data_IF_373997301551
#
_entry.id   IF_373997301551
#
_cell.length_a   1.000
_cell.length_b   1.000
_cell.length_c   1.000
_cell.angle_alpha   90.00
_cell.angle_beta   90.00
_cell.angle_gamma   90.00
#
_symmetry.space_group_name_H-M   'P 1'
#
loop_
_entity.id
_entity.type
_entity.pdbx_description
1 polymer ?
#
# COMPACT_ATOMS: atom_id res chain seq x y z
N UNK A 1 -3.79 55.47 13.53
CA UNK A 1 -3.52 54.72 14.77
C UNK A 1 -4.81 53.63 14.88
N UNK A 2 -4.39 52.93 14.69
CA UNK A 2 -5.11 51.38 15.00
C UNK A 2 -4.60 50.03 14.86
N UNK A 3 -4.56 49.41 15.73
CA UNK A 3 -3.51 48.44 16.52
C UNK A 3 -3.78 47.24 15.83
N UNK A 4 -2.05 46.82 15.79
CA UNK A 4 -2.39 45.52 15.32
C UNK A 4 -2.62 44.76 16.15
N UNK A 5 -3.08 43.33 16.04
CA UNK A 5 -3.64 42.31 17.05
C UNK A 5 -3.08 40.83 16.59
N UNK A 6 -1.61 40.92 16.81
CA UNK A 6 -1.41 39.68 16.36
C UNK A 6 -2.20 38.26 17.27
N UNK A 7 -2.20 37.27 16.85
CA UNK A 7 -3.35 35.84 17.26
C UNK A 7 -1.99 34.71 16.60
N UNK A 8 -0.81 34.43 17.11
CA UNK A 8 -0.60 33.03 16.98
C UNK A 8 -1.63 32.00 17.86
N UNK A 9 -1.98 31.31 16.31
CA UNK A 9 -2.25 30.36 16.49
C UNK A 9 -1.38 29.41 16.20
N UNK A 10 -0.70 28.20 17.28
CA UNK A 10 0.05 27.32 16.87
C UNK A 10 -0.81 25.83 16.40
N UNK A 11 -0.95 25.80 15.07
CA UNK A 11 -1.10 24.83 14.62
C UNK A 11 -0.30 23.28 14.58
N UNK A 12 -0.60 22.59 16.07
CA UNK A 12 -0.16 21.04 16.29
C UNK A 12 -0.89 20.36 15.14
N UNK A 13 -0.39 19.76 14.00
CA UNK A 13 -0.50 18.81 13.32
C UNK A 13 -0.58 17.35 13.85
N UNK A 14 -1.84 17.63 14.15
CA UNK A 14 -2.34 15.69 14.41
C UNK A 14 -2.07 14.24 13.16
N UNK A 15 -0.84 14.21 13.13
CA UNK A 15 -0.34 13.08 12.36
C UNK A 15 -0.84 11.61 12.84
N UNK A 16 -2.28 11.19 12.38
CA UNK A 16 -2.51 9.98 13.00
C UNK A 16 -2.16 8.90 11.86
N UNK A 17 -1.18 8.35 11.65
CA UNK A 17 -0.60 7.44 11.53
C UNK A 17 -1.28 6.36 12.25
N UNK A 18 -2.06 5.28 11.29
CA UNK A 18 -2.27 3.98 11.99
C UNK A 18 -1.34 3.12 12.68
N UNK A 19 -1.51 3.72 14.33
CA UNK A 19 -0.15 3.09 15.32
C UNK A 19 -0.40 1.94 15.87
N UNK A 20 0.25 1.58 15.29
CA UNK A 20 0.70 0.16 16.05
C UNK A 20 1.47 0.07 17.25
N UNK A 21 0.99 0.13 18.31
CA UNK A 21 1.03 -0.23 19.40
C UNK A 21 2.18 -1.26 19.75
N UNK A 22 3.30 -0.89 19.29
CA UNK A 22 4.40 -2.05 20.21
C UNK A 22 5.04 -1.33 21.84
N UNK A 23 4.24 -2.58 22.53
CA UNK A 23 4.61 -2.69 23.79
C UNK A 23 6.12 -2.87 23.96
N UNK A 24 6.80 -2.35 23.74
CA UNK A 24 8.09 -2.52 24.35
C UNK A 24 8.46 -2.63 26.21
N UNK A 25 8.76 -4.09 26.53
CA UNK A 25 8.95 -3.72 27.54
C UNK A 25 10.39 -3.15 27.83
N UNK A 26 10.07 -2.54 29.10
CA UNK A 26 11.70 -1.65 29.59
C UNK A 26 12.22 -3.02 30.58
N UNK A 27 13.63 -3.34 29.84
CA UNK A 27 14.21 -3.68 30.99
C UNK A 27 15.27 -2.60 31.54
N UNK A 28 15.17 -2.63 32.95
CA UNK A 28 16.15 -1.56 33.84
C UNK A 28 17.38 -2.40 33.86
N UNK A 29 18.27 -1.75 33.38
CA UNK A 29 19.74 -1.51 33.97
C UNK A 29 19.83 -1.43 34.87
N UNK A 30 20.49 -1.95 35.75
CA UNK A 30 21.70 -2.17 36.96
C UNK A 30 22.73 -1.89 36.93
N UNK A 31 23.16 -0.84 37.50
CA UNK A 31 24.60 -0.79 37.57
C UNK A 31 25.35 -1.28 38.61
N UNK A 32 26.25 -2.56 38.56
CA UNK A 32 26.91 -2.99 39.65
C UNK A 32 28.07 -2.27 39.38
N UNK A 33 28.44 -1.51 40.88
CA UNK A 33 30.16 -1.28 40.61
C UNK A 33 30.78 -2.05 41.55
N UNK A 34 31.63 -2.94 41.31
CA UNK A 34 32.39 -3.60 42.20
C UNK A 34 34.17 -3.71 42.46
N UNK A 35 34.75 -3.02 42.85
CA UNK A 35 36.26 -2.56 42.83
C UNK A 35 37.02 -3.96 43.26
N UNK A 36 37.80 -4.96 43.10
CA UNK A 36 38.24 -5.86 43.90
C UNK A 36 39.83 -6.26 42.79
N UNK A 37 40.74 -5.63 43.12
CA UNK A 37 42.35 -6.20 43.50
C UNK A 37 42.99 -7.43 42.54
N UNK A 38 43.67 -7.03 41.78
CA UNK A 38 44.75 -7.87 40.81
C UNK A 38 45.28 -9.02 41.81
N UNK A 39 45.51 -9.95 40.92
CA UNK A 39 46.26 -11.07 41.33
C UNK A 39 46.70 -11.86 40.00
N UNK A 40 48.02 -11.47 39.53
CA UNK A 40 48.79 -12.20 38.20
C UNK A 40 49.20 -13.34 38.10
N UNK A 41 48.65 -13.79 37.18
CA UNK A 41 48.72 -15.22 36.83
C UNK A 41 49.34 -15.58 35.25
N UNK A 42 50.14 -15.86 34.58
CA UNK A 42 50.99 -16.40 33.78
C UNK A 42 50.07 -16.84 32.69
N UNK A 43 50.65 -15.50 31.60
CA UNK A 43 49.45 -15.75 29.92
C UNK A 43 49.97 -17.21 29.48
N UNK A 44 49.59 -17.91 28.86
CA UNK A 44 49.70 -18.89 27.72
C UNK A 44 49.21 -18.54 26.77
N UNK A 45 48.88 -18.40 25.66
CA UNK A 45 48.29 -17.59 24.10
C UNK A 45 47.72 -18.67 23.65
N UNK A 46 47.15 -19.19 23.85
CA UNK A 46 45.96 -20.11 23.06
C UNK A 46 44.99 -19.03 22.51
N UNK A 47 45.38 -18.74 20.76
CA UNK A 47 44.28 -17.76 19.98
C UNK A 47 43.16 -18.90 19.72
N UNK A 48 42.58 -18.26 20.58
CA UNK A 48 40.70 -18.83 20.92
C UNK A 48 40.50 -17.61 19.00
N UNK A 49 40.20 -18.23 18.37
CA UNK A 49 39.47 -17.73 17.01
C UNK A 49 38.26 -17.45 17.85
N UNK A 50 38.06 -15.73 18.20
CA UNK A 50 36.84 -15.50 18.33
C UNK A 50 35.54 -16.01 17.25
N UNK A 51 34.78 -16.62 17.79
CA UNK A 51 33.67 -17.10 17.00
C UNK A 51 33.50 -15.63 16.30
N UNK A 52 33.13 -14.93 15.31
CA UNK A 52 32.11 -14.32 14.97
C UNK A 52 30.78 -14.61 15.45
N UNK A 53 30.22 -13.80 16.20
CA UNK A 53 28.81 -14.03 16.33
C UNK A 53 28.03 -13.29 15.22
N UNK A 54 27.68 -14.43 14.40
CA UNK A 54 26.80 -14.05 13.54
C UNK A 54 25.66 -13.50 14.48
N UNK A 55 25.34 -12.49 13.84
CA UNK A 55 24.23 -11.70 13.96
C UNK A 55 22.98 -12.32 13.53
N UNK A 56 22.16 -12.95 14.22
CA UNK A 56 20.88 -13.96 14.00
C UNK A 56 19.90 -12.93 13.39
N UNK A 57 19.86 -11.29 12.96
CA UNK A 57 19.52 -10.65 12.29
C UNK A 57 19.34 -10.85 10.59
N UNK A 58 18.30 -11.56 10.20
CA UNK A 58 18.35 -11.73 8.77
C UNK A 58 17.08 -10.04 7.93
N UNK A 59 18.20 -8.94 7.61
CA UNK A 59 17.01 -8.01 7.01
C UNK A 59 15.62 -8.95 5.67
N UNK A 60 14.52 -8.04 6.54
CA UNK A 60 12.91 -8.58 5.71
C UNK A 60 13.20 -8.56 4.40
N UNK A 61 13.47 -7.81 3.70
CA UNK A 61 14.33 -7.74 2.14
C UNK A 61 15.17 -9.06 1.47
N UNK A 62 15.77 -9.42 2.43
CA UNK A 62 16.83 -11.14 2.15
C UNK A 62 15.94 -11.81 2.58
N UNK A 63 15.16 -12.07 3.85
CA UNK A 63 15.04 -13.00 4.29
C UNK A 63 13.75 -13.89 3.61
N UNK A 64 13.43 -14.85 2.86
CA UNK A 64 12.43 -15.52 2.58
C UNK A 64 11.11 -15.84 3.33
N UNK A 65 9.76 -15.32 2.95
CA UNK A 65 8.73 -15.67 3.94
C UNK A 65 8.45 -17.16 4.62
N UNK A 66 8.35 -17.13 6.08
CA UNK A 66 7.88 -18.27 6.57
C UNK A 66 6.77 -19.09 6.22
N UNK A 67 6.83 -20.35 5.93
CA UNK A 67 5.88 -21.12 5.38
C UNK A 67 4.94 -21.51 6.59
N UNK A 68 3.42 -21.60 6.09
CA UNK A 68 2.92 -21.87 7.15
C UNK A 68 1.77 -22.88 6.67
N UNK A 69 1.34 -23.66 7.30
CA UNK A 69 0.27 -25.28 7.04
C UNK A 69 -1.16 -24.36 7.03
N UNK A 70 -1.47 -23.80 7.73
CA UNK A 70 -2.71 -23.37 7.86
C UNK A 70 -2.70 -21.23 8.03
N UNK A 71 -3.51 -21.55 6.66
CA UNK A 71 -3.25 -19.78 6.63
C UNK A 71 -4.74 -19.33 6.57
N UNK A 72 -5.46 -19.87 6.95
CA UNK A 72 -7.14 -19.63 6.90
C UNK A 72 -7.41 -18.09 7.58
N UNK A 73 -6.59 -18.22 8.55
CA UNK A 73 -6.30 -17.10 9.76
C UNK A 73 -5.09 -16.03 9.58
N UNK A 74 -4.54 -16.03 8.52
CA UNK A 74 -3.02 -15.18 8.90
C UNK A 74 -3.82 -13.78 7.76
N UNK A 75 -3.08 -12.84 8.38
CA UNK A 75 -3.33 -11.98 8.10
C UNK A 75 -2.82 -11.43 6.87
N UNK A 76 -3.89 -11.09 5.44
CA UNK A 76 -4.04 -10.52 4.47
C UNK A 76 -4.28 -8.97 4.29
N UNK A 77 -3.42 -8.58 3.05
CA UNK A 77 -3.85 -7.01 3.14
C UNK A 77 -4.59 -6.58 1.89
N UNK A 78 -4.40 -7.58 1.11
CA UNK A 78 -4.52 -7.21 -0.81
C UNK A 78 -5.21 -8.49 -1.46
N UNK A 79 -6.00 -8.62 -2.04
CA UNK A 79 -6.56 -9.79 -2.91
C UNK A 79 -6.59 -9.05 -4.64
N UNK A 80 -6.58 -9.98 -5.69
CA UNK A 80 -6.52 -9.43 -6.54
C UNK A 80 -6.88 -10.88 -7.64
N UNK A 81 -7.04 -10.84 -8.87
CA UNK A 81 -8.03 -11.84 -9.42
C UNK A 81 -6.45 -12.04 -10.95
N UNK A 82 -6.25 -13.22 -10.52
CA UNK A 82 -4.88 -14.09 -11.74
C UNK A 82 -5.89 -14.43 -12.59
N UNK A 83 -6.60 -14.53 -13.69
CA UNK A 83 -7.72 -15.01 -14.15
C UNK A 83 -8.83 -15.73 -13.61
N UNK A 84 -9.07 -16.99 -13.89
CA UNK A 84 -9.77 -17.97 -12.57
C UNK A 84 -9.18 -17.90 -11.18
N UNK A 85 -7.56 -18.05 -11.03
CA UNK A 85 -6.81 -17.84 -9.68
C UNK A 85 -6.95 -16.77 -8.71
N UNK A 86 -7.51 -17.35 -7.75
CA UNK A 86 -7.55 -15.60 -6.54
C UNK A 86 -5.96 -15.66 -5.91
N UNK A 87 -5.23 -14.51 -6.07
CA UNK A 87 -4.00 -14.06 -4.90
C UNK A 87 -4.23 -13.45 -4.03
N UNK A 88 -3.69 -13.25 -2.88
CA UNK A 88 -3.99 -12.73 -1.97
C UNK A 88 -2.57 -12.69 -1.02
N UNK A 89 -2.03 -11.32 -0.56
CA UNK A 89 -0.98 -11.19 -0.01
C UNK A 89 -1.04 -10.65 1.11
N UNK A 90 -0.19 -10.70 2.20
CA UNK A 90 -0.07 -9.86 3.40
C UNK A 90 1.09 -10.09 4.65
N UNK A 91 0.86 -10.07 5.73
CA UNK A 91 2.28 -9.85 6.55
C UNK A 91 2.96 -10.75 6.53
N UNK A 92 4.07 -9.96 6.52
CA UNK A 92 5.74 -10.82 6.65
C UNK A 92 5.75 -11.74 5.59
N UNK A 93 5.81 -11.21 4.06
CA UNK A 93 5.86 -11.43 3.05
C UNK A 93 4.86 -12.75 2.49
N UNK A 94 3.73 -13.02 3.89
CA UNK A 94 2.61 -14.05 3.22
C UNK A 94 2.22 -13.61 1.93
N UNK A 95 2.13 -14.82 1.00
CA UNK A 95 1.33 -14.73 -0.48
C UNK A 95 0.48 -15.84 -0.04
N UNK A 96 -0.73 -15.90 -0.26
CA UNK A 96 -1.69 -16.73 -0.60
C UNK A 96 -2.34 -16.93 -1.97
N UNK A 97 -2.76 -18.11 -2.25
CA UNK A 97 -3.21 -18.73 -3.62
C UNK A 97 -4.54 -19.35 -3.40
N UNK A 98 -5.80 -19.07 -4.33
CA UNK A 98 -6.97 -20.40 -4.27
C UNK A 98 -7.20 -20.48 -5.70
N UNK A 99 -7.46 -21.80 -6.37
CA UNK A 99 -8.20 -22.77 -7.56
C UNK A 99 -9.49 -22.81 -7.49
N UNK A 100 -9.90 -22.50 -6.42
CA UNK A 100 -11.28 -23.22 -6.30
C UNK A 100 -12.51 -21.90 -6.05
N UNK A 101 -11.86 -21.03 -6.45
CA UNK A 101 -12.94 -19.57 -5.79
C UNK A 101 -12.77 -19.14 -4.40
N UNK A 102 -11.89 -19.44 -3.80
CA UNK A 102 -11.78 -19.22 -2.35
C UNK A 102 -11.91 -20.14 -1.69
N UNK A 103 -12.50 -21.06 -1.71
CA UNK A 103 -12.73 -22.09 -0.65
C UNK A 103 -11.55 -22.43 0.02
N UNK A 104 -10.85 -22.94 -0.43
CA UNK A 104 -9.37 -23.42 -0.35
C UNK A 104 -8.05 -22.24 -0.50
N UNK A 105 -7.05 -22.35 0.41
CA UNK A 105 -6.29 -21.87 0.53
C UNK A 105 -4.76 -22.14 0.97
N UNK A 106 -3.67 -22.06 -0.19
CA UNK A 106 -2.46 -22.46 0.34
C UNK A 106 -1.49 -21.55 -0.07
N UNK A 107 -0.25 -21.55 0.39
CA UNK A 107 0.72 -20.28 0.91
C UNK A 107 1.67 -20.89 -0.48
N UNK A 108 1.61 -19.99 -1.20
CA UNK A 108 3.39 -20.36 -2.04
C UNK A 108 4.56 -19.14 -1.83
N UNK A 109 5.53 -19.92 -1.79
CA UNK A 109 7.12 -19.14 -1.23
C UNK A 109 7.29 -17.44 -1.56
N UNK A 110 7.66 -16.73 -0.52
CA UNK A 110 7.93 -15.59 -1.27
C UNK A 110 9.24 -15.00 -0.72
N UNK A 111 9.70 -14.47 -1.74
CA UNK A 111 11.50 -14.20 -1.50
C UNK A 111 11.86 -13.33 -0.39
N UNK A 112 10.76 -12.70 0.17
CA UNK A 112 10.94 -11.50 1.10
C UNK A 112 10.24 -11.81 2.57
N UNK A 113 10.36 -11.30 3.70
CA UNK A 113 9.49 -11.22 4.44
C UNK A 113 9.32 -9.89 4.93
N UNK A 114 9.16 -8.77 4.15
CA UNK A 114 8.14 -7.26 4.15
C UNK A 114 7.06 -7.98 4.17
N UNK A 115 6.64 -6.86 4.80
CA UNK A 115 4.83 -6.66 4.67
C UNK A 115 4.65 -6.66 3.23
N UNK A 116 3.54 -6.98 2.46
CA UNK A 116 2.88 -7.24 1.32
C UNK A 116 1.61 -6.40 1.03
N UNK A 117 1.60 -4.95 0.39
CA UNK A 117 0.42 -4.15 0.98
C UNK A 117 -0.59 -4.38 -0.18
N UNK A 118 -0.24 -4.32 -1.54
CA UNK A 118 -0.89 -4.83 -2.28
C UNK A 118 -0.74 -5.05 -4.11
N UNK A 119 -1.60 -5.52 -4.98
CA UNK A 119 -1.65 -6.47 -5.68
C UNK A 119 -2.07 -5.97 -6.86
N UNK A 120 -1.59 -6.61 -8.46
CA UNK A 120 -2.17 -5.79 -9.49
C UNK A 120 -1.59 -7.05 -10.74
N UNK A 121 -2.59 -7.75 -10.77
CA UNK A 121 -2.94 -8.61 -12.30
C UNK A 121 -3.67 -7.97 -13.65
N UNK A 122 -2.49 -7.31 -14.31
CA UNK A 122 -3.40 -7.23 -15.82
C UNK A 122 -3.73 -7.92 -16.53
N UNK A 123 -3.12 -9.81 -16.42
CA UNK A 123 -3.19 -10.64 -17.10
C UNK A 123 -3.68 -12.19 -16.17
N UNK A 124 -3.70 -13.21 -16.76
CA UNK A 124 -3.48 -14.50 -15.65
C UNK A 124 -2.46 -14.59 -15.42
N UNK A 125 -1.71 -14.44 -15.63
CA UNK A 125 0.03 -14.98 -15.72
C UNK A 125 0.95 -13.91 -14.83
N UNK A 126 1.00 -12.52 -15.57
CA UNK A 126 1.93 -11.15 -15.18
C UNK A 126 1.05 -11.04 -13.76
N UNK A 127 1.89 -10.61 -12.76
CA UNK A 127 1.04 -9.89 -11.68
C UNK A 127 2.54 -9.23 -10.70
N UNK A 128 2.25 -8.12 -10.15
CA UNK A 128 2.94 -7.45 -9.03
C UNK A 128 2.37 -7.20 -7.90
N UNK A 129 3.15 -7.45 -6.39
CA UNK A 129 3.31 -7.08 -4.97
C UNK A 129 4.47 -6.19 -4.94
N UNK A 130 3.60 -5.02 -3.96
CA UNK A 130 4.15 -4.15 -3.42
C UNK A 130 4.01 -3.93 -2.05
N UNK A 131 4.91 -3.93 -1.18
CA UNK A 131 4.85 -3.33 -0.10
C UNK A 131 6.08 -2.37 0.95
N UNK A 132 6.03 -2.63 2.10
CA UNK A 132 6.43 -2.29 3.13
C UNK A 132 8.46 -2.47 2.79
N UNK A 133 9.31 -1.53 3.06
CA UNK A 133 10.86 -1.61 2.89
C UNK A 133 10.80 -1.66 0.96
N UNK A 134 9.72 -0.44 0.06
CA UNK A 134 10.06 -0.17 -1.31
C UNK A 134 10.00 -1.38 -1.94
N UNK A 135 9.45 -2.71 -1.22
CA UNK A 135 9.26 -3.90 -2.15
C UNK A 135 9.11 -4.12 -3.68
N UNK A 136 9.46 -4.40 -4.55
CA UNK A 136 7.93 -5.20 -5.84
C UNK A 136 8.44 -6.46 -5.87
N UNK A 137 7.79 -6.91 -5.89
CA UNK A 137 7.99 -8.49 -6.29
C UNK A 137 7.26 -8.47 -7.52
N UNK A 138 7.27 -9.55 -8.53
CA UNK A 138 6.71 -10.13 -9.38
C UNK A 138 6.68 -11.23 -10.11
N UNK A 139 5.39 -11.97 -10.63
CA UNK A 139 4.88 -12.87 -11.40
C UNK A 139 5.05 -13.01 -12.68
N UNK A 140 5.37 -14.21 -12.96
CA UNK A 140 5.05 -14.68 -14.66
C UNK A 140 4.16 -15.62 -15.00
N UNK A 141 3.43 -16.10 -13.73
CA UNK A 141 2.72 -17.61 -13.98
C UNK A 141 1.66 -17.84 -12.71
N UNK A 142 1.11 -16.59 -12.90
CA UNK A 142 -0.42 -16.26 -12.47
C UNK A 142 -0.07 -16.77 -10.59
N UNK A 143 1.02 -16.27 -10.16
CA UNK A 143 1.55 -16.24 -8.70
C UNK A 143 1.82 -17.40 -7.80
N UNK A 144 2.56 -18.62 -8.86
CA UNK A 144 2.93 -19.69 -8.49
C UNK A 144 4.42 -19.55 -7.70
N UNK A 145 4.89 -18.57 -8.18
CA UNK A 145 6.56 -18.20 -8.16
C UNK A 145 6.85 -16.76 -8.50
N UNK A 146 7.31 -16.39 -7.72
CA UNK A 146 7.50 -14.80 -6.98
C UNK A 146 9.11 -14.49 -7.00
N UNK A 147 9.64 -13.19 -8.19
CA UNK A 147 10.51 -12.73 -7.76
C UNK A 147 10.92 -11.24 -7.40
N UNK A 148 12.04 -10.78 -6.67
CA UNK A 148 11.81 -9.66 -5.86
C UNK A 148 13.00 -9.09 -7.22
N UNK A 149 11.97 -7.97 -7.96
CA UNK A 149 12.27 -6.79 -9.04
C UNK A 149 12.97 -5.61 -8.62
N UNK A 150 12.47 -5.47 -7.37
CA UNK A 150 12.90 -3.75 -6.83
C UNK A 150 13.14 -3.47 -5.15
N UNK A 151 13.73 -2.75 -4.50
CA UNK A 151 13.25 -2.33 -3.02
C UNK A 151 14.13 -1.30 -2.70
N UNK A 152 13.57 -0.37 -1.37
CA UNK A 152 14.14 0.51 -1.06
C UNK A 152 15.01 0.96 -1.28
N UNK A 153 16.23 -0.13 -0.66
CA UNK A 153 17.70 0.18 -1.44
C UNK A 153 18.19 0.67 -3.38
N UNK A 154 17.07 -0.36 -3.48
CA UNK A 154 17.42 0.34 -5.15
C UNK A 154 16.80 1.61 -5.42
N UNK A 155 15.92 2.23 -4.94
CA UNK A 155 15.28 3.38 -4.39
C UNK A 155 16.20 4.58 -4.37
N UNK A 156 16.67 4.29 -3.31
CA UNK A 156 17.53 5.46 -2.71
C UNK A 156 19.14 5.50 -3.65
N UNK A 157 19.03 4.65 -4.40
CA UNK A 157 20.28 4.69 -5.34
C UNK A 157 20.08 5.28 -6.56
N UNK A 158 19.27 4.04 -7.74
CA UNK A 158 18.99 4.00 -9.34
C UNK A 158 17.68 5.31 -9.27
N UNK A 159 16.61 5.80 -8.06
CA UNK A 159 16.08 6.66 -8.63
C UNK A 159 16.75 7.85 -8.32
N UNK A 160 17.47 8.33 -7.39
CA UNK A 160 18.28 9.62 -7.23
C UNK A 160 19.65 9.76 -8.44
N UNK A 161 19.71 9.07 -8.64
CA UNK A 161 20.71 8.90 -10.04
C UNK A 161 19.73 9.56 -11.08
N UNK A 162 19.12 8.77 -10.95
CA UNK A 162 18.27 8.80 -12.65
C UNK A 162 17.82 10.80 -12.39
N UNK A 163 17.16 10.94 -11.95
CA UNK A 163 17.09 12.61 -11.36
C UNK A 163 18.15 13.01 -11.18
N UNK A 164 19.44 12.73 -10.83
CA UNK A 164 20.74 13.58 -11.02
C UNK A 164 20.90 14.03 -12.12
N UNK A 165 20.64 12.52 -13.37
CA UNK A 165 21.55 12.44 -14.54
C UNK A 165 20.65 13.50 -15.45
N UNK A 166 18.97 13.85 -15.05
CA UNK A 166 18.33 14.66 -15.82
C UNK A 166 18.90 15.96 -15.75
N UNK A 167 19.00 16.07 -14.27
CA UNK A 167 19.32 17.65 -13.83
C UNK A 167 20.55 18.17 -14.72
N UNK A 168 21.81 17.05 -14.74
CA UNK A 168 22.94 17.52 -15.01
C UNK A 168 22.84 17.48 -16.83
N UNK A 169 21.97 17.06 -17.29
CA UNK A 169 21.10 17.09 -18.19
C UNK A 169 20.49 18.49 -19.05
N UNK A 170 20.68 19.25 -17.94
CA UNK A 170 20.10 20.59 -17.62
C UNK A 170 18.65 21.02 -17.62
N UNK A 171 17.63 19.92 -17.18
CA UNK A 171 16.60 20.18 -16.24
C UNK A 171 16.32 20.46 -14.94
N UNK A 172 16.52 21.08 -14.42
CA UNK A 172 16.99 21.74 -13.07
C UNK A 172 15.69 21.82 -12.64
N UNK A 173 14.81 22.00 -13.25
CA UNK A 173 13.23 21.79 -12.21
C UNK A 173 12.59 20.75 -11.79
N UNK A 174 13.78 19.45 -11.67
CA UNK A 174 13.78 18.79 -10.78
C UNK A 174 14.02 18.41 -9.62
N UNK A 175 15.20 19.45 -9.11
CA UNK A 175 15.71 19.33 -7.85
C UNK A 175 15.44 19.46 -6.83
N UNK A 176 14.02 20.43 -6.46
CA UNK A 176 12.83 19.88 -5.26
C UNK A 176 12.62 18.26 -4.90
N UNK A 177 12.63 17.73 -6.49
CA UNK A 177 12.30 16.09 -6.43
C UNK A 177 13.16 15.20 -6.07
N UNK A 178 14.56 15.07 -6.16
CA UNK A 178 15.83 14.87 -5.92
C UNK A 178 16.00 14.94 -4.30
N UNK A 179 15.98 16.14 -4.12
CA UNK A 179 15.59 16.46 -2.59
C UNK A 179 14.83 16.14 -1.56
N UNK A 180 13.44 15.60 -2.02
CA UNK A 180 12.44 15.18 -1.60
C UNK A 180 12.74 13.68 -1.01
N UNK A 181 12.86 12.89 -2.90
CA UNK A 181 13.87 11.67 -2.91
C UNK A 181 14.38 11.29 -1.55
N UNK A 182 15.99 12.18 -1.64
CA UNK A 182 17.03 12.08 -0.54
C UNK A 182 16.29 12.20 0.68
N UNK A 183 15.76 12.64 1.09
CA UNK A 183 15.06 12.98 2.49
C UNK A 183 14.58 11.88 2.82
N UNK A 184 13.75 11.56 1.90
CA UNK A 184 12.61 10.22 1.97
C UNK A 184 13.71 9.01 2.16
N UNK A 185 14.65 8.86 2.00
CA UNK A 185 15.28 7.68 2.05
C UNK A 185 16.61 8.09 2.88
N UNK A 186 16.73 9.30 3.64
CA UNK A 186 17.79 9.46 4.99
C UNK A 186 17.56 8.56 5.81
N UNK A 187 17.05 8.01 6.06
CA UNK A 187 16.63 7.27 7.18
C UNK A 187 16.49 5.43 6.98
N UNK A 188 16.89 5.41 6.19
CA UNK A 188 16.77 3.70 5.22
C UNK A 188 16.08 3.62 4.00
N UNK A 189 15.95 2.08 3.76
CA UNK A 189 15.08 1.53 2.71
C UNK A 189 13.40 1.97 3.41
N UNK A 190 12.76 1.63 4.54
CA UNK A 190 11.88 1.26 5.01
C UNK A 190 10.65 2.01 4.69
N UNK A 191 10.73 2.72 3.28
CA UNK A 191 9.46 3.61 3.02
C UNK A 191 8.62 2.59 1.89
N UNK A 192 7.53 2.32 2.34
CA UNK A 192 5.88 1.89 1.50
C UNK A 192 5.85 1.81 0.55
N UNK A 193 5.89 1.29 -0.45
CA UNK A 193 5.03 1.35 -1.49
C UNK A 193 3.75 1.05 -1.34
N UNK A 194 2.57 1.61 -1.09
CA UNK A 194 1.01 1.63 -0.94
C UNK A 194 0.24 0.96 -1.79
N UNK A 195 0.03 1.43 -3.21
CA UNK A 195 -0.38 0.30 -4.21
C UNK A 195 0.36 0.59 -5.12
N UNK A 196 0.10 -0.73 -6.08
CA UNK A 196 0.29 -0.87 -7.94
C UNK A 196 -0.61 -1.17 -8.94
N UNK A 197 -0.13 -0.49 -10.30
CA UNK A 197 -1.33 -0.60 -10.89
C UNK A 197 -0.78 -0.97 -12.24
N UNK A 198 -0.40 -1.49 -13.02
CA UNK A 198 -0.24 -2.10 -14.15
C UNK A 198 -1.63 -1.94 -15.59
N UNK A 199 -1.58 -1.41 -16.36
CA UNK A 199 -2.03 -1.11 -17.47
C UNK A 199 -1.87 -2.58 -18.78
N UNK A 200 -1.06 -3.00 -18.81
CA UNK A 200 -0.80 -4.42 -19.21
C UNK A 200 0.82 -4.83 -18.53
N UNK A 201 1.41 -6.08 -19.55
CA UNK A 201 2.04 -6.91 -19.42
C UNK A 201 3.53 -5.87 -19.16
N UNK A 202 3.77 -4.80 -19.62
CA UNK A 202 5.05 -3.69 -19.71
C UNK A 202 4.85 -2.69 -18.93
N UNK A 203 3.34 -2.08 -18.53
CA UNK A 203 3.68 -0.89 -18.51
C UNK A 203 2.61 -0.36 -16.78
N UNK A 204 3.42 0.06 -15.94
CA UNK A 204 2.92 0.17 -14.90
C UNK A 204 3.49 1.16 -14.13
N UNK A 205 2.50 1.36 -12.69
CA UNK A 205 3.17 2.62 -11.92
C UNK A 205 2.96 1.88 -10.37
N UNK A 206 3.64 2.07 -9.65
CA UNK A 206 3.41 1.86 -7.84
C UNK A 206 3.34 3.63 -7.13
N UNK A 207 2.72 3.59 -5.73
CA UNK A 207 2.39 4.60 -5.47
C UNK A 207 2.94 4.09 -3.95
N UNK A 208 3.28 5.71 -3.15
CA UNK A 208 3.44 5.26 -1.66
C UNK A 208 3.66 6.63 -0.47
N UNK A 209 4.34 6.41 0.15
CA UNK A 209 4.15 7.73 1.80
C UNK A 209 5.13 8.41 0.98
N UNK A 210 4.60 10.06 1.15
CA UNK A 210 5.34 10.67 1.17
C UNK A 210 5.77 11.39 -0.25
N UNK A 211 4.63 11.62 -0.90
CA UNK A 211 4.31 11.78 -2.59
C UNK A 211 5.52 10.72 -3.46
N UNK A 212 5.61 9.19 -2.85
CA UNK A 212 6.48 8.53 -3.71
C UNK A 212 5.80 7.86 -4.91
N UNK A 213 6.61 8.06 -5.85
CA UNK A 213 5.54 7.62 -7.58
C UNK A 213 6.69 6.77 -8.05
N UNK A 214 6.83 6.00 -9.05
CA UNK A 214 7.27 5.59 -9.70
C UNK A 214 7.27 4.24 -10.67
N UNK A 215 7.46 4.72 -11.76
CA UNK A 215 6.87 3.71 -13.15
C UNK A 215 7.76 2.59 -13.93
N UNK A 216 7.33 1.86 -14.70
CA UNK A 216 8.12 1.48 -15.24
C UNK A 216 7.44 1.07 -16.97
N UNK A 217 8.14 0.54 -18.20
CA UNK A 217 7.83 0.82 -19.28
C UNK A 217 8.52 -0.74 -19.72
N UNK A 218 8.75 -1.47 -19.00
CA UNK A 218 9.55 -2.80 -19.13
C UNK A 218 9.24 -3.92 -18.51
N UNK A 219 8.23 -4.20 -17.89
CA UNK A 219 7.63 -5.11 -16.65
C UNK A 219 8.59 -5.45 -15.58
N UNK A 220 9.01 -3.83 -15.08
CA UNK A 220 9.67 -3.74 -13.88
C UNK A 220 11.23 -4.15 -13.63
N UNK A 221 11.76 -4.39 -15.14
CA UNK A 221 13.05 -4.64 -14.95
C UNK A 221 13.92 -3.31 -14.74
N UNK A 222 13.14 -2.42 -15.20
CA UNK A 222 13.86 -1.04 -14.57
C UNK A 222 12.51 -0.35 -14.00
N UNK A 223 12.57 1.13 -13.00
CA UNK A 223 11.84 1.48 -12.32
C UNK A 223 12.46 2.96 -12.32
N UNK A 224 11.28 3.86 -12.92
CA UNK A 224 12.04 5.21 -12.90
C UNK A 224 11.59 6.25 -12.18
N UNK A 225 11.42 7.16 -11.30
CA UNK A 225 11.05 8.18 -10.66
C UNK A 225 9.95 9.13 -11.68
N UNK A 226 9.03 9.18 -10.81
CA UNK A 226 7.72 10.04 -11.38
C UNK A 226 7.25 10.78 -10.31
N UNK A 227 7.76 11.59 -8.97
CA UNK A 227 7.01 12.67 -8.34
C UNK A 227 6.73 13.79 -9.30
N UNK A 228 7.96 14.83 -10.39
CA UNK A 228 6.68 15.76 -10.80
C UNK A 228 6.04 15.56 -11.84
N UNK A 229 5.66 14.06 -12.37
CA UNK A 229 4.04 14.09 -12.94
C UNK A 229 3.04 14.04 -12.66
N UNK A 230 3.25 14.24 -10.75
CA UNK A 230 2.22 14.52 -10.01
C UNK A 230 2.27 15.74 -9.29
N UNK A 231 0.60 16.04 -9.64
CA UNK A 231 0.42 17.45 -9.24
C UNK A 231 0.59 17.96 -7.88
N UNK A 232 1.09 17.45 -7.02
CA UNK A 232 1.45 17.04 -5.56
C UNK A 232 2.95 17.85 -4.87
N UNK A 233 2.67 19.22 -4.58
CA UNK A 233 4.21 20.31 -3.98
C UNK A 233 4.01 20.10 -2.77
N UNK A 234 2.84 19.51 -1.81
CA UNK A 234 3.16 18.83 -0.42
C UNK A 234 3.73 17.75 -0.07
N UNK A 235 3.79 16.64 -1.29
CA UNK A 235 4.26 15.18 -0.89
C UNK A 235 3.52 14.29 -0.16
N UNK A 236 2.41 15.01 -0.65
CA UNK A 236 0.87 13.81 0.19
C UNK A 236 1.25 12.39 0.55
N UNK A 237 0.94 11.37 1.20
CA UNK A 237 1.20 10.57 0.43
C UNK A 237 -0.32 9.62 -0.47
N UNK A 238 0.40 9.04 -1.39
CA UNK A 238 -0.37 8.32 -2.21
C UNK A 238 -0.88 7.35 -2.32
N UNK A 239 -2.25 6.47 -1.60
CA UNK A 239 -2.79 5.88 -1.45
C UNK A 239 -3.41 4.93 -2.01
N UNK A 240 -3.56 4.94 -3.31
CA UNK A 240 -3.65 4.16 -4.05
C UNK A 240 -3.74 4.78 -5.12
N UNK A 241 -3.37 3.75 -6.74
CA UNK A 241 -3.57 4.05 -8.06
C UNK A 241 -4.20 3.23 -8.80
N UNK A 242 -4.47 3.62 -9.57
CA UNK A 242 -5.65 2.41 -10.68
C UNK A 242 -6.36 3.19 -11.59
N UNK A 243 -7.03 2.02 -12.86
CA UNK A 243 -8.09 2.57 -13.79
C UNK A 243 -9.40 2.59 -13.07
N UNK A 244 -10.42 3.23 -13.94
CA UNK A 244 -11.91 2.95 -13.44
C UNK A 244 -12.25 3.85 -14.59
N UNK A 245 -13.07 3.47 -15.31
CA UNK A 245 -13.96 3.69 -15.99
C UNK A 245 -13.17 4.23 -17.63
N UNK A 246 -11.70 3.54 -17.61
CA UNK A 246 -10.83 3.78 -18.56
C UNK A 246 -10.23 5.06 -18.48
N UNK A 247 -9.86 6.04 -17.31
CA UNK A 247 -9.12 6.49 -16.80
C UNK A 247 -8.51 6.15 -15.46
N UNK A 248 -7.16 6.57 -15.57
CA UNK A 248 -6.43 6.73 -14.05
C UNK A 248 -6.25 7.32 -12.77
N UNK A 249 -6.52 6.78 -11.75
CA UNK A 249 -6.48 8.43 -10.56
C UNK A 249 -5.14 7.55 -9.69
N UNK A 250 -5.15 8.36 -8.79
CA UNK A 250 -4.52 8.55 -7.72
C UNK A 250 -5.33 8.92 -6.75
N UNK A 251 -5.65 8.12 -5.66
CA UNK A 251 -6.18 8.68 -4.42
C UNK A 251 -4.65 9.09 -3.16
N UNK A 252 -4.89 10.02 -2.23
CA UNK A 252 -4.44 10.39 -1.50
C UNK A 252 -4.66 11.18 0.06
N UNK A 253 -4.01 11.97 0.66
CA UNK A 253 -4.51 11.99 1.80
C UNK A 253 -4.99 13.63 1.39
N UNK A 254 -5.92 14.40 2.62
CA UNK A 254 -5.83 15.92 2.40
C UNK A 254 -7.04 16.02 1.34
N UNK A 255 -8.37 14.94 1.12
CA UNK A 255 -8.56 15.06 0.32
C UNK A 255 -8.32 14.86 -1.38
N UNK A 256 -7.51 14.74 -1.25
CA UNK A 256 -6.47 15.25 -3.11
C UNK A 256 -6.60 13.91 -3.57
N UNK A 257 -7.36 14.06 -5.00
CA UNK A 257 -7.02 13.37 -6.23
C UNK A 257 -6.95 13.93 -7.08
N UNK A 258 -5.86 12.60 -7.87
CA UNK A 258 -5.13 13.30 -9.16
C UNK A 258 -6.03 12.23 -10.34
N UNK A 259 -6.33 12.96 -11.06
CA UNK A 259 -6.45 12.09 -12.33
C UNK A 259 -5.40 12.51 -13.83
N UNK A 260 -4.92 11.29 -14.31
CA UNK A 260 -4.11 11.18 -15.52
C UNK A 260 -4.58 12.26 -16.62
N UNK A 261 -4.33 13.11 -17.14
CA UNK A 261 -4.13 14.28 -17.85
C UNK A 261 -3.19 13.12 -19.01
N UNK A 262 -3.73 12.71 -20.25
CA UNK A 262 -3.27 11.90 -21.40
C UNK A 262 -2.67 12.77 -22.18
N UNK A 263 -2.80 13.82 -22.33
CA UNK A 263 -2.19 14.86 -23.41
C UNK A 263 -1.04 15.14 -22.65
N UNK A 264 -0.57 15.29 -21.61
CA UNK A 264 0.31 16.02 -21.34
C UNK A 264 1.33 14.93 -20.12
N UNK A 265 0.48 13.58 -19.77
CA UNK A 265 0.81 12.62 -19.14
C UNK A 265 1.00 12.82 -17.43
N UNK A 266 0.48 14.18 -17.31
CA UNK A 266 0.55 14.31 -15.99
C UNK A 266 -0.68 14.28 -14.66
N UNK A 267 -0.58 13.85 -14.04
CA UNK A 267 -1.80 13.87 -13.20
C UNK A 267 -1.68 15.02 -12.42
N UNK A 268 -3.25 15.62 -12.66
CA UNK A 268 -3.73 16.64 -12.33
C UNK A 268 -4.68 16.74 -10.97
N UNK A 269 -3.88 17.16 -9.89
CA UNK A 269 -4.91 17.70 -8.51
C UNK A 269 -6.54 18.03 -8.76
N UNK A 270 -7.20 16.92 -8.46
CA UNK A 270 -8.80 17.76 -8.31
C UNK A 270 -9.23 17.68 -6.48
N UNK A 271 -8.91 18.93 -5.93
CA UNK A 271 -9.25 18.88 -4.46
C UNK A 271 -10.95 18.84 -4.13
N UNK A 272 -10.78 18.46 -3.56
CA UNK A 272 -12.39 17.96 -2.58
C UNK A 272 -12.02 18.73 -1.33
N UNK A 273 -13.46 19.13 -0.76
CA UNK A 273 -13.72 20.35 0.57
C UNK A 273 -13.11 18.81 1.80
N UNK A 274 -12.90 17.34 1.36
CA UNK A 274 -12.84 16.20 2.53
C UNK A 274 -11.32 16.68 3.03
N UNK A 275 -10.98 16.92 4.43
CA UNK A 275 -9.52 17.50 5.10
C UNK A 275 -8.92 15.55 5.49
N UNK A 276 -9.89 14.77 5.24
CA UNK A 276 -9.07 13.58 5.44
C UNK A 276 -8.31 12.65 4.65
N UNK A 277 -8.64 11.38 4.83
CA UNK A 277 -7.63 10.78 3.63
C UNK A 277 -8.50 10.02 2.42
N UNK A 278 -8.19 9.67 1.30
CA UNK A 278 -8.92 8.90 0.36
C UNK A 278 -7.98 7.29 0.33
N UNK A 279 -8.56 6.36 0.42
CA UNK A 279 -8.04 4.80 0.33
C UNK A 279 -8.17 4.33 -1.23
N UNK A 280 -9.02 4.76 -1.62
CA UNK A 280 -9.21 4.12 -3.17
C UNK A 280 -10.26 4.99 -3.65
N UNK A 281 -10.23 4.38 -5.28
CA UNK A 281 -11.46 4.85 -6.37
C UNK A 281 -12.03 3.55 -7.08
N UNK A 282 -13.52 3.50 -7.09
CA UNK A 282 -13.91 2.79 -7.57
C UNK A 282 -15.29 3.01 -7.97
N UNK A 283 -15.69 2.38 -8.99
CA UNK A 283 -16.48 3.26 -10.28
C UNK A 283 -17.19 2.39 -11.27
N UNK A 284 -17.87 2.50 -12.21
CA UNK A 284 -18.14 2.07 -13.66
C UNK A 284 -18.47 3.90 -14.90
N UNK A 285 -19.25 3.19 -15.79
CA UNK A 285 -18.95 4.27 -17.05
C UNK A 285 -19.70 5.96 -16.36
N UNK A 286 -20.31 5.70 -15.64
CA UNK A 286 -21.60 6.63 -15.08
C UNK A 286 -21.12 7.12 -13.74
N UNK A 287 -20.54 6.42 -12.84
CA UNK A 287 -20.28 7.12 -11.54
C UNK A 287 -18.85 6.44 -11.17
N UNK A 288 -18.21 7.57 -10.51
CA UNK A 288 -17.01 7.64 -9.78
C UNK A 288 -17.17 7.52 -8.12
N UNK A 289 -16.72 6.44 -7.45
CA UNK A 289 -16.97 6.40 -5.72
C UNK A 289 -14.94 6.65 -4.97
N UNK A 290 -15.53 7.75 -4.48
CA UNK A 290 -13.88 7.84 -3.61
C UNK A 290 -14.10 7.51 -2.20
N UNK A 291 -13.60 6.61 -1.61
CA UNK A 291 -13.71 6.09 -0.16
C UNK A 291 -12.25 6.42 0.40
N UNK A 292 -12.79 6.35 2.00
CA UNK A 292 -11.63 6.26 2.99
C UNK A 292 -12.05 6.72 4.47
N UNK A 293 -11.66 7.32 5.13
CA UNK A 293 -11.53 7.37 6.63
C UNK A 293 -13.06 7.44 7.07
N UNK A 294 -13.63 6.83 8.36
CA UNK A 294 -14.61 6.57 8.89
C UNK A 294 -15.98 6.69 7.93
N UNK A 295 -16.14 5.88 7.18
CA UNK A 295 -16.94 5.51 6.63
C UNK A 295 -17.17 6.87 5.25
N UNK A 296 -16.05 7.51 5.00
CA UNK A 296 -15.99 8.98 3.97
C UNK A 296 -16.37 8.08 2.65
N UNK A 297 -17.43 8.45 1.71
CA UNK A 297 -17.50 8.54 0.32
C UNK A 297 -17.83 9.70 -0.60
N UNK A 298 -17.31 9.73 -1.55
CA UNK A 298 -17.26 10.85 -2.36
C UNK A 298 -17.76 10.50 -3.54
N UNK A 299 -18.77 11.16 -4.42
CA UNK A 299 -19.13 11.02 -6.07
C UNK A 299 -18.71 11.87 -6.50
N UNK A 300 -18.50 11.29 -8.11
CA UNK A 300 -18.66 11.93 -9.33
C UNK A 300 -18.84 11.44 -9.95
N UNK A 301 -20.23 11.99 -10.88
CA UNK A 301 -20.74 11.57 -12.38
C UNK A 301 -20.39 12.27 -13.55
N UNK A 302 -18.77 13.02 -13.36
CA UNK A 302 -18.09 13.91 -14.66
C UNK A 302 -16.87 13.58 -14.78
N UNK A 303 -16.36 12.15 -14.46
CA UNK A 303 -15.07 11.32 -14.87
C UNK A 303 -14.43 12.42 -14.06
N UNK A 304 -14.53 12.25 -12.49
CA UNK A 304 -13.65 12.89 -11.64
C UNK A 304 -13.55 14.54 -11.36
N UNK A 305 -14.29 15.35 -12.58
CA UNK A 305 -13.63 16.74 -12.69
C UNK A 305 -14.46 17.41 -11.17
N UNK A 306 -15.72 17.09 -10.73
CA UNK A 306 -15.92 17.10 -9.76
C UNK A 306 -16.51 16.03 -8.65
N UNK A 307 -16.39 16.23 -7.15
CA UNK A 307 -16.81 15.14 -6.48
C UNK A 307 -17.75 16.09 -5.93
N UNK A 308 -18.79 15.36 -5.07
CA UNK A 308 -19.83 15.67 -4.05
C UNK A 308 -19.94 14.60 -3.04
N UNK A 309 -19.65 14.42 -1.38
CA UNK A 309 -19.82 13.96 -0.50
C UNK A 309 -21.38 13.18 -0.56
N UNK A 310 -21.45 11.91 -0.21
CA UNK A 310 -22.56 10.65 -0.17
C UNK A 310 -22.55 10.51 1.81
N UNK A 311 -23.90 10.71 1.64
CA UNK A 311 -24.35 9.97 3.00
C UNK A 311 -24.40 8.73 3.19
N UNK A 312 -23.67 7.99 4.42
CA UNK A 312 -23.18 6.67 4.02
C UNK A 312 -23.61 6.71 5.64
N UNK A 313 -23.84 5.15 5.86
CA UNK A 313 -24.20 4.27 7.31
C UNK A 313 -23.18 4.18 7.37
N UNK A 314 -21.85 3.71 6.52
CA UNK A 314 -20.56 3.23 7.31
C UNK A 314 -20.01 3.13 8.48
N UNK A 315 -19.24 2.97 9.21
CA UNK A 315 -18.85 3.24 10.83
C UNK A 315 -17.25 3.21 10.71
N UNK A 316 -16.75 2.16 9.68
CA UNK A 316 -15.66 1.34 9.84
C UNK A 316 -14.57 2.88 8.92
N UNK A 317 -13.33 2.94 8.65
CA UNK A 317 -12.86 3.22 7.65
C UNK A 317 -13.03 1.91 6.36
N UNK A 318 -13.23 3.04 5.08
CA UNK A 318 -13.46 1.85 3.75
C UNK A 318 -12.18 1.54 3.29
N UNK A 319 -11.85 0.45 3.68
CA UNK A 319 -10.52 0.25 3.40
C UNK A 319 -10.26 -0.60 1.41
N UNK A 320 -11.62 -1.40 0.96
CA UNK A 320 -11.74 -1.67 -0.59
C UNK A 320 -12.72 -1.31 -0.63
N UNK A 321 -13.20 -1.30 -1.99
CA UNK A 321 -14.27 -1.37 -2.80
C UNK A 321 -14.29 -1.70 -4.10
N UNK A 322 -15.40 -2.35 -4.73
CA UNK A 322 -15.76 -3.08 -5.94
C UNK A 322 -16.77 -2.54 -6.82
N UNK A 323 -16.76 -2.75 -8.03
CA UNK A 323 -18.19 -2.39 -8.61
C UNK A 323 -18.27 -3.71 -9.07
N UNK A 324 -20.40 -4.45 -9.00
CA UNK A 324 -20.11 -5.62 -9.52
C UNK A 324 -21.20 -5.33 -10.61
N UNK A 325 -20.82 -5.69 -11.73
CA UNK A 325 -21.58 -5.26 -13.13
C UNK A 325 -22.75 -5.99 -12.85
N UNK A 326 -23.18 -6.90 -13.09
CA UNK A 326 -24.63 -7.92 -13.27
C UNK A 326 -25.41 -7.57 -12.04
N UNK A 327 -24.97 -6.97 -11.18
CA UNK A 327 -25.78 -6.17 -9.71
C UNK A 327 -25.98 -4.62 -9.73
N UNK A 328 -25.45 -4.28 -10.81
CA UNK A 328 -25.39 -2.73 -10.92
C UNK A 328 -25.20 -2.14 -9.41
N UNK A 329 -24.11 -2.66 -8.57
CA UNK A 329 -24.44 -2.40 -7.22
C UNK A 329 -22.23 -1.82 -6.77
N UNK A 330 -22.17 -1.43 -5.79
CA UNK A 330 -21.00 -1.24 -5.23
C UNK A 330 -21.01 -2.34 -3.89
N UNK A 331 -19.89 -2.39 -3.66
CA UNK A 331 -19.48 -3.51 -2.38
C UNK A 331 -19.05 -2.82 -1.96
N UNK A 332 -18.65 -2.38 -0.34
CA UNK A 332 -17.86 -1.56 0.58
C UNK A 332 -17.64 -2.65 1.53
N UNK A 333 -15.83 -3.01 1.96
CA UNK A 333 -15.72 -3.34 3.03
C UNK A 333 -14.94 -2.75 3.97
N UNK A 334 -15.15 -2.63 5.47
CA UNK A 334 -14.26 -1.62 5.79
C UNK A 334 -13.22 -2.28 7.52
N UNK A 335 -12.61 -1.48 8.19
CA UNK A 335 -12.17 -1.81 9.51
C UNK A 335 -12.84 -2.22 11.06
N UNK A 336 -13.74 -1.60 10.40
CA UNK A 336 -15.34 -1.85 11.39
C UNK A 336 -15.18 -3.74 11.30
N UNK A 337 -14.91 -4.27 10.01
CA UNK A 337 -15.54 -5.80 9.94
C UNK A 337 -16.58 -5.81 9.03
N UNK A 338 -17.44 -4.75 8.85
CA UNK A 338 -18.74 -4.89 8.08
C UNK A 338 -17.88 -4.92 6.15
N UNK A 339 -19.80 -5.62 5.61
CA UNK A 339 -19.54 -5.63 4.33
C UNK A 339 -20.26 -4.95 4.03
N UNK A 340 -20.70 -3.71 2.57
CA UNK A 340 -22.09 -3.51 2.29
C UNK A 340 -22.51 -3.17 1.87
N UNK A 341 -23.76 -3.89 0.49
CA UNK A 341 -23.56 -3.57 -0.77
C UNK A 341 -24.80 -2.05 -0.78
N UNK A 342 -24.48 -1.43 -1.36
CA UNK A 342 -25.22 -0.08 -2.19
C UNK A 342 -25.35 -0.33 -3.64
N UNK A 343 -26.86 0.02 -3.88
CA UNK A 343 -27.01 0.48 -5.33
C UNK A 343 -26.53 1.36 -6.05
N UNK A 344 -26.24 1.26 -7.44
CA UNK A 344 -25.49 2.80 -7.90
C UNK A 344 -25.93 3.81 -7.95
N UNK A 345 -26.80 4.21 -7.42
CA UNK A 345 -27.11 5.76 -6.80
C UNK A 345 -26.83 6.19 -5.50
N UNK A 346 -26.45 5.47 -4.77
CA UNK A 346 -25.86 4.92 -3.30
C UNK A 346 -27.27 5.53 -2.58
N UNK A 347 -28.22 5.47 -2.30
CA UNK A 347 -29.43 5.88 -1.64
C UNK A 347 -29.93 4.24 -0.79
N UNK A 348 -29.34 3.34 -1.49
CA UNK A 348 -30.04 2.25 -0.27
C UNK A 348 -28.80 1.32 -0.17
N UNK A 349 -28.31 1.41 0.98
CA UNK A 349 -27.42 0.33 1.64
C UNK A 349 -27.58 -0.50 2.11
N UNK A 350 -26.87 -2.01 2.27
CA UNK A 350 -27.61 -3.07 2.57
C UNK A 350 -26.39 -3.90 2.97
N UNK A 351 -26.32 -4.19 3.98
CA UNK A 351 -25.63 -5.00 5.13
C UNK A 351 -25.95 -6.60 4.43
N UNK A 352 -24.60 -6.53 3.87
CA UNK A 352 -23.99 -8.21 3.31
C UNK A 352 -24.15 -9.67 4.45
N UNK A 353 -24.48 -9.29 5.61
CA UNK A 353 -24.21 -9.88 6.92
C UNK A 353 -23.71 -9.22 8.16
N UNK A 354 -23.85 -9.91 9.16
CA UNK A 354 -22.96 -9.47 10.52
C UNK A 354 -21.73 -8.93 10.30
N UNK A 355 -21.30 -7.93 11.13
CA UNK A 355 -19.99 -7.04 10.49
C UNK A 355 -19.18 -8.01 11.93
N UNK A 356 -18.02 -8.19 11.25
CA UNK A 356 -16.97 -9.71 11.74
C UNK A 356 -15.91 -8.97 12.57
N UNK A 357 -15.68 -9.37 13.88
CA UNK A 357 -14.94 -8.86 14.75
C UNK A 357 -13.38 -8.86 14.28
N UNK A 358 -13.44 -8.08 13.14
CA UNK A 358 -12.19 -8.24 12.16
C UNK A 358 -12.12 -6.98 11.53
N UNK A 359 -10.95 -6.78 11.26
CA UNK A 359 -10.63 -5.24 9.93
C UNK A 359 -10.53 -6.08 8.28
N UNK A 360 -11.58 -5.45 7.65
CA UNK A 360 -11.61 -5.83 6.25
C UNK A 360 -10.12 -5.47 5.57
N UNK A 361 -9.90 -5.72 5.04
CA UNK A 361 -8.65 -5.11 4.13
C UNK A 361 -8.87 -4.98 2.64
N UNK A 362 -9.63 -5.91 1.99
CA UNK A 362 -9.46 -6.00 0.28
C UNK A 362 -11.03 -6.51 0.34
N UNK A 363 -11.56 -6.47 -1.18
CA UNK A 363 -12.74 -7.19 -1.69
C UNK A 363 -12.16 -7.52 -3.20
N UNK A 364 -12.74 -8.84 -3.50
CA UNK A 364 -12.52 -9.15 -4.84
C UNK A 364 -14.02 -10.17 -5.09
N UNK A 365 -14.43 -9.53 -6.87
CA UNK A 365 -15.58 -10.27 -7.33
C UNK A 365 -14.87 -11.55 -7.63
N UNK A 366 -15.04 -13.20 -7.53
CA UNK A 366 -14.97 -14.03 -8.37
C UNK A 366 -15.27 -14.21 -9.90
N UNK A 367 -15.16 -15.01 -10.75
CA UNK A 367 -15.56 -15.26 -12.05
C UNK A 367 -16.96 -15.88 -11.71
N UNK A 368 -16.98 -16.45 -10.58
CA UNK A 368 -18.41 -17.03 -10.40
C UNK A 368 -19.22 -16.39 -9.67
N UNK A 369 -19.20 -15.07 -9.62
CA UNK A 369 -20.26 -13.50 -8.93
C UNK A 369 -19.92 -13.99 -7.78
N UNK A 370 -18.95 -15.26 -6.70
CA UNK A 370 -19.01 -14.48 -5.24
C UNK A 370 -17.76 -13.66 -4.61
N UNK A 371 -18.27 -13.10 -3.91
CA UNK A 371 -17.23 -11.94 -2.68
C UNK A 371 -15.95 -12.60 -2.20
N UNK A 372 -14.92 -12.28 -1.94
CA UNK A 372 -13.89 -13.21 -1.39
C UNK A 372 -13.52 -11.66 -0.64
N UNK A 373 -13.64 -11.70 0.81
CA UNK A 373 -12.78 -10.02 1.54
C UNK A 373 -12.17 -11.02 2.13
N UNK A 374 -10.66 -10.49 1.75
CA UNK A 374 -9.08 -10.18 2.54
C UNK A 374 -9.23 -9.66 4.40
N UNK A 375 -8.75 -9.99 5.11
CA UNK A 375 -8.76 -9.13 6.47
C UNK A 375 -7.87 -9.88 7.47
N UNK A 376 -7.32 -9.27 8.76
CA UNK A 376 -6.65 -9.70 8.84
C UNK A 376 -7.21 -10.88 10.00
N UNK A 377 -8.35 -11.35 9.83
CA UNK A 377 -8.86 -13.03 10.26
C UNK A 377 -9.06 -13.70 8.87
N UNK A 378 -7.67 -13.67 8.11
CA UNK A 378 -8.06 -14.56 7.12
C UNK A 378 -8.69 -14.28 6.00
N UNK A 379 -9.10 -14.81 4.76
CA UNK A 379 -10.00 -15.00 3.77
C UNK A 379 -11.15 -15.34 4.19
N UNK A 380 -12.10 -14.53 3.47
CA UNK A 380 -13.85 -15.08 3.81
C UNK A 380 -14.78 -14.83 2.54
N UNK A 381 -15.14 -16.01 2.13
CA UNK A 381 -16.65 -16.06 0.69
C UNK A 381 -17.43 -15.22 1.41
N UNK A 382 -18.05 -14.70 0.56
CA UNK A 382 -19.35 -14.34 0.85
C UNK A 382 -20.43 -14.37 -0.57
N UNK A 383 -21.85 -14.87 -0.72
CA UNK A 383 -22.77 -14.95 -1.67
C UNK A 383 -23.31 -13.26 -1.16
N UNK A 384 -23.24 -12.62 -3.08
CA UNK A 384 -23.90 -11.48 -3.43
C UNK A 384 -25.62 -11.90 -3.19
N UNK A 385 -26.07 -11.34 -2.15
CA UNK A 385 -27.50 -11.75 -2.50
C UNK A 385 -28.38 -10.52 -2.76
#
# INVERSE_FOLDING_TARGET
MFQQRSCGATCKSVVIAVLWVMTSGGLAAQSVTDVGSASSVSANPTLHKAAVSRDPFVDPLDAPAAMHENIARLPLMSIASAGKRLVAVGMRGLIAVSDDGGQSWSQVPAPVSSDLLALSFPNASQGWAVGHDGVVLHTADGGKTWIKQFDGRDAAIKLAANYQARIDAGDKTLQPYLDQLTLNYKAGPSLPLLSVWFKDSEHGMAVGSFGMAISTDDAGKTWRPNLERIDNPQFLHLNSVGEVAGDVYIAGEQGAIFKLDQGSGKFKLTQTDYAGSFFGITGNQDVLIAYGLRGTLYRSADHGASWGRVESPLHGTVTSAVYVSPGKAFVFVTTAGEAVRADSSLHDFRSLGPARPTVNTGVQVTTGGALIISGLGGPTAMALQ
#
